data_IF_628798602806
#
_entry.id   IF_628798602806
#
_cell.length_a   1.000
_cell.length_b   1.000
_cell.length_c   1.000
_cell.angle_alpha   90.00
_cell.angle_beta   90.00
_cell.angle_gamma   90.00
#
_symmetry.space_group_name_H-M   'P 1'
#
loop_
_entity.id
_entity.type
_entity.pdbx_description
1 polymer ?
#
# COMPACT_ATOMS: atom_id res chain seq x y z
N UNK A 1 -13.14 0.77 -19.24
CA UNK A 1 -14.63 -0.02 -19.45
C UNK A 1 -13.41 -1.91 -19.30
N UNK A 2 -13.39 -2.32 -17.83
CA UNK A 2 -12.94 -3.87 -18.09
C UNK A 2 -13.50 -4.58 -18.25
N UNK A 3 -12.64 -5.69 -19.42
CA UNK A 3 -13.20 -6.84 -19.92
C UNK A 3 -14.08 -7.62 -19.26
N UNK A 4 -15.19 -8.20 -19.97
CA UNK A 4 -16.42 -8.73 -18.78
C UNK A 4 -15.24 -10.03 -17.85
N UNK A 5 -14.50 -10.82 -19.04
CA UNK A 5 -13.97 -12.04 -18.31
C UNK A 5 -13.23 -11.52 -16.86
N UNK A 6 -12.55 -10.08 -16.67
CA UNK A 6 -12.40 -10.03 -15.49
C UNK A 6 -12.90 -9.77 -14.31
N UNK A 7 -14.14 -9.57 -14.58
CA UNK A 7 -15.25 -9.20 -13.71
C UNK A 7 -15.62 -10.76 -13.21
N UNK A 8 -15.61 -11.71 -13.84
CA UNK A 8 -16.38 -12.74 -13.87
C UNK A 8 -14.86 -13.54 -12.85
N UNK A 9 -13.75 -13.59 -12.97
CA UNK A 9 -12.62 -13.92 -12.02
C UNK A 9 -13.09 -13.41 -10.47
N UNK A 10 -13.06 -12.20 -10.05
CA UNK A 10 -13.99 -11.79 -8.92
C UNK A 10 -14.60 -12.09 -8.62
N UNK A 11 -15.59 -12.29 -9.35
CA UNK A 11 -16.77 -12.93 -8.88
C UNK A 11 -16.78 -14.71 -8.26
N UNK A 12 -16.09 -15.36 -9.06
CA UNK A 12 -15.63 -16.28 -8.74
C UNK A 12 -15.08 -16.88 -7.52
N UNK A 13 -13.79 -16.05 -6.85
CA UNK A 13 -13.46 -16.26 -5.56
C UNK A 13 -14.50 -15.96 -4.35
N UNK A 14 -15.54 -15.04 -4.41
CA UNK A 14 -16.32 -14.97 -3.31
C UNK A 14 -17.56 -16.38 -3.89
N UNK A 15 -17.47 -17.72 -4.59
CA UNK A 15 -18.22 -18.30 -4.82
C UNK A 15 -17.87 -19.53 -3.72
N UNK A 16 -16.82 -19.40 -3.45
CA UNK A 16 -16.26 -20.73 -2.67
C UNK A 16 -16.38 -20.41 -0.96
N UNK A 17 -17.16 -19.66 -0.31
CA UNK A 17 -17.33 -19.04 1.03
C UNK A 17 -16.21 -18.95 1.58
N UNK A 18 -15.16 -18.65 1.40
CA UNK A 18 -13.76 -18.60 2.08
C UNK A 18 -13.66 -17.23 2.25
N UNK A 19 -13.68 -17.08 3.57
CA UNK A 19 -13.89 -15.63 3.95
C UNK A 19 -12.52 -14.76 3.34
N UNK A 20 -12.84 -13.50 3.23
CA UNK A 20 -11.94 -12.60 2.46
C UNK A 20 -11.74 -11.62 3.59
N UNK A 21 -10.38 -11.34 3.77
CA UNK A 21 -10.17 -10.16 4.70
C UNK A 21 -9.23 -9.00 3.49
N UNK A 22 -9.64 -7.85 4.06
CA UNK A 22 -8.65 -6.90 3.02
C UNK A 22 -7.78 -6.04 4.04
N UNK A 23 -6.97 -5.68 3.72
CA UNK A 23 -5.60 -4.92 4.75
C UNK A 23 -5.06 -4.05 3.37
N UNK A 24 -4.46 -2.71 4.43
CA UNK A 24 -3.48 -1.69 3.58
C UNK A 24 -2.59 -1.76 4.27
N UNK A 25 -1.13 -2.00 3.51
CA UNK A 25 0.11 -1.80 3.91
C UNK A 25 0.73 -0.49 3.37
N UNK A 26 0.88 0.49 4.38
CA UNK A 26 1.28 2.05 3.91
C UNK A 26 2.79 1.66 4.04
N UNK A 27 3.64 2.28 2.84
CA UNK A 27 5.38 2.13 3.00
C UNK A 27 5.79 3.55 2.89
N UNK A 28 6.89 4.25 3.98
CA UNK A 28 6.77 5.40 3.82
C UNK A 28 8.91 5.34 3.98
N UNK A 29 9.22 6.32 3.64
CA UNK A 29 11.10 6.57 3.39
C UNK A 29 10.89 6.97 5.60
N UNK A 30 11.99 6.33 6.10
CA UNK A 30 12.41 6.68 7.05
C UNK A 30 12.97 8.23 7.16
N UNK A 31 12.45 9.12 8.23
CA UNK A 31 13.07 10.26 8.70
C UNK A 31 14.79 10.28 8.49
N UNK A 32 15.19 11.15 8.16
CA UNK A 32 16.35 11.57 6.98
C UNK A 32 17.00 10.93 6.11
N UNK A 33 16.09 10.23 5.38
CA UNK A 33 16.08 9.60 4.25
C UNK A 33 15.67 10.36 3.08
N UNK A 34 16.73 10.64 1.99
CA UNK A 34 16.50 11.74 1.32
C UNK A 34 15.61 11.22 0.12
N UNK A 35 14.61 12.10 -0.23
CA UNK A 35 13.22 11.58 -1.08
C UNK A 35 13.40 12.39 -2.31
N UNK A 36 13.99 12.10 -3.16
CA UNK A 36 14.73 12.91 -4.52
C UNK A 36 13.30 12.64 -5.49
N UNK A 37 11.83 12.05 -5.43
CA UNK A 37 10.68 11.77 -5.63
C UNK A 37 9.57 12.79 -5.35
N UNK A 38 9.71 13.09 -4.03
CA UNK A 38 8.83 13.50 -3.03
C UNK A 38 9.21 15.60 -3.38
N UNK A 39 10.80 15.47 -3.05
CA UNK A 39 11.00 16.77 -4.38
C UNK A 39 10.76 17.48 -5.77
N UNK A 40 10.53 16.08 -5.95
CA UNK A 40 10.70 16.48 -7.51
C UNK A 40 9.03 16.78 -8.02
N UNK A 41 8.04 16.21 -6.84
CA UNK A 41 6.41 17.15 -7.14
C UNK A 41 6.14 18.02 -6.27
N UNK A 42 7.32 18.00 -4.98
CA UNK A 42 7.23 19.75 -4.15
C UNK A 42 6.92 21.00 -5.45
N UNK A 43 8.04 20.41 -6.06
CA UNK A 43 8.81 21.31 -7.27
C UNK A 43 7.37 22.01 -7.95
N UNK A 44 6.96 20.95 -8.68
CA UNK A 44 6.20 20.84 -9.63
C UNK A 44 4.83 21.43 -8.99
N UNK A 45 4.26 21.00 -7.87
CA UNK A 45 3.15 21.72 -7.14
C UNK A 45 3.23 23.25 -7.28
N UNK A 46 4.99 23.63 -7.01
CA UNK A 46 5.06 24.99 -7.01
C UNK A 46 4.70 25.44 -8.01
N UNK A 47 5.14 24.71 -9.47
CA UNK A 47 5.05 25.44 -10.69
C UNK A 47 3.73 25.30 -11.09
N UNK A 48 2.80 24.61 -10.67
CA UNK A 48 1.15 24.64 -10.75
C UNK A 48 0.40 25.59 -9.97
N UNK A 49 0.92 26.26 -9.10
CA UNK A 49 0.19 27.24 -8.73
C UNK A 49 -0.26 26.84 -6.64
N UNK A 50 0.02 26.05 -6.31
CA UNK A 50 0.27 24.93 -5.46
C UNK A 50 1.37 25.83 -4.35
N UNK A 51 1.38 26.84 -3.47
CA UNK A 51 2.79 27.45 -3.05
C UNK A 51 2.71 27.55 -1.63
N UNK A 52 1.98 27.26 -1.29
CA UNK A 52 1.41 26.70 0.46
C UNK A 52 1.89 25.50 0.76
N UNK A 53 2.06 24.50 -0.46
CA UNK A 53 2.92 23.14 -0.17
C UNK A 53 4.15 23.42 0.54
N UNK A 54 4.26 22.83 1.71
CA UNK A 54 5.88 23.19 2.96
C UNK A 54 6.81 21.73 2.22
N UNK A 55 6.15 20.66 2.15
CA UNK A 55 6.80 19.35 1.69
C UNK A 55 5.96 18.39 1.47
N UNK A 56 6.40 17.80 0.48
CA UNK A 56 6.17 16.39 -0.21
C UNK A 56 6.59 14.79 0.31
N UNK A 57 6.53 14.02 0.82
CA UNK A 57 6.92 12.40 0.78
C UNK A 57 6.20 11.24 -0.14
N UNK A 58 7.13 10.57 -0.62
CA UNK A 58 6.38 10.07 -1.59
C UNK A 58 6.82 8.62 -0.87
N UNK A 59 5.73 7.94 -0.98
CA UNK A 59 5.58 6.41 -0.58
C UNK A 59 5.01 5.57 -1.09
N UNK A 60 4.31 3.75 -0.85
CA UNK A 60 3.80 3.16 -1.74
C UNK A 60 2.66 2.70 -0.47
N UNK A 61 1.50 2.26 -1.41
CA UNK A 61 0.57 1.89 -0.32
C UNK A 61 -0.32 0.49 -1.50
N UNK A 62 -0.24 -0.48 -0.76
CA UNK A 62 -0.77 -1.80 -1.37
C UNK A 62 -2.27 -1.94 -0.56
N UNK A 63 -3.03 -2.32 -1.21
CA UNK A 63 -4.54 -3.05 -0.67
C UNK A 63 -3.78 -4.32 -1.60
N UNK A 64 -4.21 -5.26 0.24
CA UNK A 64 -4.24 -6.24 0.31
C UNK A 64 -5.78 -7.42 0.27
N UNK A 65 -5.89 -8.82 -0.43
CA UNK A 65 -6.87 -9.20 -0.08
C UNK A 65 -6.35 -10.59 0.48
N UNK A 66 -6.58 -11.52 1.32
CA UNK A 66 -6.04 -12.41 2.09
C UNK A 66 -7.41 -13.56 2.27
N UNK A 67 -7.14 -14.68 2.54
CA UNK A 67 -8.41 -16.01 2.58
C UNK A 67 -8.30 -15.63 4.07
N UNK A 68 -9.32 -16.24 5.15
CA UNK A 68 -9.30 -16.14 6.41
C UNK A 68 -9.89 -15.27 7.21
N UNK A 69 -10.07 -15.89 8.32
CA UNK A 69 -10.79 -14.92 9.18
C UNK A 69 -10.25 -14.57 10.53
N UNK A 70 -8.51 -15.23 11.11
CA UNK A 70 -7.92 -15.08 11.84
C UNK A 70 -7.04 -13.63 11.76
N UNK A 71 -7.41 -12.47 12.26
CA UNK A 71 -6.77 -11.33 12.59
C UNK A 71 -5.34 -11.03 12.80
N UNK A 72 -4.55 -12.04 13.30
CA UNK A 72 -3.48 -12.14 14.17
C UNK A 72 -2.62 -12.90 12.83
N UNK A 73 -3.37 -14.02 12.75
CA UNK A 73 -2.70 -14.60 11.66
C UNK A 73 -2.46 -14.47 10.75
N UNK A 74 -3.28 -13.54 9.48
CA UNK A 74 -3.33 -12.04 9.06
C UNK A 74 -2.48 -10.83 8.83
N UNK A 75 -2.32 -10.71 10.07
CA UNK A 75 -1.46 -9.79 10.53
C UNK A 75 0.38 -9.89 10.16
N UNK A 76 0.29 -11.20 11.39
CA UNK A 76 1.79 -12.17 10.79
C UNK A 76 1.91 -12.28 9.50
N UNK A 77 1.32 -13.03 8.98
CA UNK A 77 1.73 -12.85 7.45
C UNK A 77 1.89 -11.41 6.52
N UNK A 78 1.29 -10.23 6.83
CA UNK A 78 1.54 -9.11 6.00
C UNK A 78 2.78 -8.71 6.90
N UNK A 79 3.26 -8.81 7.94
CA UNK A 79 4.39 -8.25 8.51
C UNK A 79 5.87 -9.46 7.79
N UNK A 80 5.70 -10.59 7.26
CA UNK A 80 6.29 -11.25 6.68
C UNK A 80 6.34 -10.64 5.43
N UNK A 81 5.41 -10.10 4.50
CA UNK A 81 5.15 -9.32 3.21
C UNK A 81 6.28 -8.55 3.19
N UNK A 82 6.08 -7.91 4.47
CA UNK A 82 6.26 -6.57 4.55
C UNK A 82 8.23 -6.63 4.35
N UNK A 83 8.42 -7.75 5.22
CA UNK A 83 9.87 -7.56 5.58
C UNK A 83 10.49 -8.21 4.36
N UNK A 84 9.90 -8.91 3.67
CA UNK A 84 10.24 -9.87 2.91
C UNK A 84 10.31 -9.25 0.93
N UNK A 85 9.52 -8.12 1.11
CA UNK A 85 9.43 -7.91 -0.71
C UNK A 85 8.47 -6.28 -0.40
N UNK A 86 7.96 -5.93 0.41
CA UNK A 86 7.03 -4.92 0.34
C UNK A 86 7.58 -3.58 0.33
N UNK A 87 8.33 -4.09 1.81
CA UNK A 87 9.64 -2.64 2.22
C UNK A 87 10.44 -2.84 2.06
N UNK A 88 11.38 -1.87 1.77
CA UNK A 88 13.58 -2.23 1.94
C UNK A 88 13.37 -1.47 3.83
N UNK A 89 13.41 -2.57 4.48
CA UNK A 89 13.56 -2.47 6.31
C UNK A 89 14.59 -1.33 6.39
N UNK A 90 15.70 -1.52 5.45
CA UNK A 90 17.16 -0.16 5.55
C UNK A 90 16.35 1.05 6.06
N UNK A 91 15.39 1.80 4.65
CA UNK A 91 15.64 2.62 4.59
C UNK A 91 13.93 3.30 4.78
N UNK A 92 12.87 2.08 4.76
CA UNK A 92 11.64 2.36 4.73
C UNK A 92 10.91 1.99 6.04
N UNK A 93 9.91 2.77 7.05
CA UNK A 93 8.86 2.22 7.21
C UNK A 93 7.56 1.24 6.65
N UNK A 94 7.12 0.75 7.45
CA UNK A 94 5.53 0.40 7.31
C UNK A 94 4.56 0.29 7.96
N UNK A 95 3.21 0.53 7.74
CA UNK A 95 2.05 0.73 9.02
C UNK A 95 1.41 -0.77 8.22
N UNK A 96 0.45 -1.52 8.85
CA UNK A 96 -0.53 -2.10 8.18
C UNK A 96 -2.25 -1.91 9.00
N UNK A 97 -2.82 -2.28 8.52
CA UNK A 97 -4.64 -1.97 8.33
C UNK A 97 -5.55 -2.90 8.33
N UNK A 98 -6.09 -3.66 8.56
CA UNK A 98 -6.91 -4.88 8.52
C UNK A 98 -8.49 -4.57 8.80
N UNK A 99 -8.89 -4.31 7.86
CA UNK A 99 -10.54 -4.24 8.12
C UNK A 99 -11.53 -4.93 8.13
#
# INVERSE_FOLDING_TARGET
>A
MGSPKVIQLQNLQSAAGIPIMKARVIVTLKNGVLDPQGKAIEGALGGLGFGDVGSVRQGKVFDVELTGTDKAAAKAELEQMCEKLLANTVIENYAIEIA
#
